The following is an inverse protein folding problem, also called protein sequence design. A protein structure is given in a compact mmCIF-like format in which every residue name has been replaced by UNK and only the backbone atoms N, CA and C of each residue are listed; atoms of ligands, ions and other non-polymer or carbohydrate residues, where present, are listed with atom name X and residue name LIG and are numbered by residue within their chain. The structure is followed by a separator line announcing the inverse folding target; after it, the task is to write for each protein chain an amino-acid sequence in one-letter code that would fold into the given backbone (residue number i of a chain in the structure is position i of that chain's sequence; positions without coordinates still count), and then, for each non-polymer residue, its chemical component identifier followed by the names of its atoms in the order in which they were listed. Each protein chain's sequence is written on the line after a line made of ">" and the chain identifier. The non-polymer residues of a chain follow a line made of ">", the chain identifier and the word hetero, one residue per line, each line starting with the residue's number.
data_IF_652845673215
#
_entry.id   IF_652845673215
#
_cell.length_a   1.000
_cell.length_b   1.000
_cell.length_c   1.000
_cell.angle_alpha   90.00
_cell.angle_beta   90.00
_cell.angle_gamma   90.00
#
_symmetry.space_group_name_H-M   'P 1'
#
loop_
_entity.id
_entity.type
_entity.pdbx_description
1 polymer ?
#
# COMPACT_ATOMS: atom_id res chain seq x y z
N UNK A 1 25.70 12.80 -16.79
CA UNK A 1 24.40 12.54 -16.19
C UNK A 1 23.72 11.08 -16.81
N UNK A 2 24.13 10.19 -15.65
CA UNK A 2 24.01 8.91 -15.88
C UNK A 2 22.67 8.93 -16.32
N UNK A 3 22.25 8.21 -17.18
CA UNK A 3 20.82 7.58 -18.01
C UNK A 3 20.06 6.75 -16.87
N UNK A 4 18.79 7.15 -16.53
CA UNK A 4 18.39 6.05 -15.97
C UNK A 4 16.92 5.70 -16.74
N UNK A 5 17.72 4.62 -17.04
CA UNK A 5 17.05 3.63 -18.50
C UNK A 5 15.32 2.91 -18.29
N UNK A 6 14.83 3.35 -16.77
CA UNK A 6 13.58 3.22 -16.61
C UNK A 6 12.85 3.93 -16.80
N UNK A 7 12.69 5.31 -16.80
CA UNK A 7 12.25 6.58 -16.98
C UNK A 7 11.33 6.62 -15.67
N UNK A 8 11.36 6.63 -14.56
CA UNK A 8 10.36 6.20 -13.94
C UNK A 8 9.49 7.72 -13.07
N UNK A 9 10.07 9.09 -13.86
CA UNK A 9 9.63 9.98 -13.55
C UNK A 9 8.30 9.81 -14.66
N UNK A 10 8.82 9.46 -15.86
CA UNK A 10 7.15 9.71 -16.80
C UNK A 10 6.08 9.04 -16.34
N UNK A 11 5.72 7.63 -15.43
CA UNK A 11 4.67 7.20 -14.74
C UNK A 11 3.70 7.98 -14.89
N UNK A 12 3.94 9.42 -14.01
CA UNK A 12 3.10 10.17 -13.51
C UNK A 12 2.56 11.00 -14.97
N UNK A 13 3.35 11.53 -16.02
CA UNK A 13 3.11 12.33 -17.09
C UNK A 13 1.89 11.44 -18.26
N UNK A 14 2.18 9.97 -18.70
CA UNK A 14 1.44 9.12 -19.40
C UNK A 14 0.82 7.67 -18.57
N UNK A 15 0.09 7.69 -19.29
CA UNK A 15 -0.25 6.09 -19.45
C UNK A 15 0.71 4.84 -19.09
N UNK A 16 1.09 4.91 -18.29
CA UNK A 16 2.66 3.56 -17.95
C UNK A 16 1.97 2.76 -16.87
N UNK A 17 2.69 1.27 -17.26
CA UNK A 17 2.09 0.53 -16.95
C UNK A 17 3.59 -0.21 -16.08
N UNK A 18 4.31 -0.55 -14.75
CA UNK A 18 5.40 -1.08 -14.63
C UNK A 18 5.00 -2.19 -13.74
N UNK A 19 5.64 -3.55 -14.31
CA UNK A 19 5.82 -4.36 -13.56
C UNK A 19 6.97 -4.85 -12.97
N UNK A 20 7.04 -5.22 -11.58
CA UNK A 20 8.07 -5.62 -11.08
C UNK A 20 8.00 -7.28 -10.49
N UNK A 21 8.77 -7.74 -11.15
CA UNK A 21 8.56 -9.36 -10.77
C UNK A 21 10.00 -9.57 -10.08
N UNK A 22 9.68 -10.13 -8.70
CA UNK A 22 10.47 -10.79 -7.68
C UNK A 22 10.14 -12.29 -7.73
N UNK A 23 11.38 -12.85 -7.49
CA UNK A 23 11.54 -14.28 -6.87
C UNK A 23 11.19 -14.52 -5.80
N UNK A 24 10.18 -15.14 -5.07
CA UNK A 24 9.68 -15.81 -4.15
C UNK A 24 10.47 -16.86 -3.18
N UNK A 25 11.71 -16.93 -3.49
CA UNK A 25 12.38 -17.97 -3.18
C UNK A 25 13.55 -17.68 -3.12
N UNK A 26 13.33 -16.05 -3.44
CA UNK A 26 15.26 -15.43 -2.95
C UNK A 26 15.52 -14.17 -2.71
N UNK A 27 15.46 -13.81 -1.42
CA UNK A 27 15.43 -12.54 -0.78
C UNK A 27 16.63 -11.81 -0.94
N UNK A 28 17.90 -12.38 -1.77
CA UNK A 28 18.96 -11.30 -1.82
C UNK A 28 18.66 -10.47 -2.31
N UNK A 29 17.73 -10.16 -3.58
CA UNK A 29 17.39 -8.54 -4.26
C UNK A 29 16.50 -8.28 -3.82
N UNK A 30 15.63 -8.61 -2.66
CA UNK A 30 14.47 -7.71 -2.03
C UNK A 30 15.24 -6.05 -1.72
N UNK A 31 16.01 -5.73 -1.39
CA UNK A 31 16.56 -4.98 -1.09
C UNK A 31 17.20 -4.01 -2.43
N UNK A 32 17.41 -4.24 -3.51
CA UNK A 32 17.08 -3.26 -4.21
C UNK A 32 15.95 -2.90 -4.85
N UNK A 33 14.90 -3.66 -4.28
CA UNK A 33 13.89 -3.67 -5.12
C UNK A 33 12.66 -2.43 -4.12
N UNK A 34 13.37 -2.91 -2.71
CA UNK A 34 12.91 -2.11 -1.64
C UNK A 34 13.53 -0.22 -2.43
N UNK A 35 14.98 0.04 -2.78
CA UNK A 35 15.67 0.89 -2.75
C UNK A 35 14.74 1.44 -4.13
N UNK A 36 14.43 0.88 -5.26
CA UNK A 36 13.80 1.48 -6.55
C UNK A 36 12.38 1.76 -6.07
N UNK A 37 11.62 1.72 -4.80
CA UNK A 37 10.45 1.49 -4.89
C UNK A 37 10.45 3.18 -3.68
N UNK A 38 11.59 3.05 -3.37
CA UNK A 38 12.60 4.66 -2.07
C UNK A 38 12.18 5.24 -3.30
N UNK A 39 13.11 5.35 -4.53
CA UNK A 39 13.49 6.46 -5.23
C UNK A 39 12.25 6.80 -6.41
N UNK A 40 11.66 5.74 -6.60
CA UNK A 40 10.15 5.91 -7.53
C UNK A 40 8.89 6.83 -6.60
N UNK A 41 9.06 6.71 -5.86
CA UNK A 41 8.35 7.60 -4.57
C UNK A 41 8.75 9.08 -4.35
N UNK A 42 10.32 8.73 -4.28
CA UNK A 42 10.81 10.32 -4.10
C UNK A 42 10.84 10.75 -5.81
N UNK A 43 11.43 10.54 -7.04
CA UNK A 43 10.79 11.01 -8.13
C UNK A 43 9.89 11.69 -8.58
N UNK A 44 8.53 10.81 -8.03
CA UNK A 44 7.54 10.81 -8.20
C UNK A 44 6.76 12.11 -7.49
N UNK A 45 7.26 12.21 -6.26
CA UNK A 45 6.66 13.60 -5.22
C UNK A 45 7.37 14.45 -5.60
N UNK A 46 8.59 14.54 -5.83
CA UNK A 46 9.58 15.59 -6.13
C UNK A 46 8.73 16.35 -7.64
N UNK A 47 8.94 15.53 -8.75
CA UNK A 47 8.15 15.76 -10.01
C UNK A 47 6.91 16.50 -9.87
N UNK A 48 5.78 15.64 -9.09
CA UNK A 48 4.11 16.74 -8.55
C UNK A 48 5.06 18.02 -7.88
N UNK A 49 5.59 17.96 -7.27
CA UNK A 49 5.50 19.47 -6.60
C UNK A 49 6.39 20.81 -7.07
N UNK A 50 7.09 19.93 -8.28
CA UNK A 50 8.42 20.86 -8.92
C UNK A 50 8.13 21.04 -10.01
N UNK A 51 7.13 20.17 -10.65
CA UNK A 51 6.91 20.46 -12.38
C UNK A 51 5.27 20.86 -12.23
N UNK A 52 4.67 20.02 -11.63
CA UNK A 52 3.30 20.17 -11.64
C UNK A 52 2.31 20.70 -10.53
N UNK A 53 2.94 21.44 -9.53
CA UNK A 53 2.21 22.68 -8.30
C UNK A 53 1.79 21.56 -7.43
N UNK A 54 1.83 19.93 -7.25
CA UNK A 54 1.82 19.15 -6.10
C UNK A 54 0.40 18.24 -7.01
N UNK A 55 0.33 18.26 -7.53
CA UNK A 55 -0.30 16.99 -8.21
C UNK A 55 0.06 16.26 -9.49
N UNK A 56 0.56 15.19 -9.14
CA UNK A 56 0.93 14.24 -10.87
C UNK A 56 -0.64 14.56 -12.15
N UNK A 57 -0.24 14.60 -13.14
CA UNK A 57 -1.17 14.71 -14.89
C UNK A 57 -2.58 13.21 -14.32
N UNK A 58 -0.94 12.51 -14.48
CA UNK A 58 -2.30 10.78 -14.34
C UNK A 58 -2.27 10.27 -12.87
N UNK A 59 -2.96 9.71 -12.75
CA UNK A 59 -2.87 9.53 -10.69
C UNK A 59 -2.24 8.01 -11.36
N UNK A 60 -0.96 8.07 -10.25
CA UNK A 60 0.04 6.88 -10.07
C UNK A 60 -0.97 5.78 -9.58
N UNK A 61 -1.10 4.64 -9.52
CA UNK A 61 -1.78 3.26 -8.67
C UNK A 61 -0.78 2.59 -8.67
N UNK A 62 -0.36 2.13 -7.32
CA UNK A 62 1.08 1.05 -7.33
C UNK A 62 0.15 0.32 -6.10
N UNK A 63 0.26 -1.32 -7.01
CA UNK A 63 -0.32 -2.62 -6.76
C UNK A 63 0.80 -3.49 -5.69
N UNK A 64 0.76 -3.10 -4.62
CA UNK A 64 2.12 -3.76 -4.02
C UNK A 64 1.70 -5.19 -3.59
N UNK A 65 1.51 -5.70 -4.52
CA UNK A 65 1.32 -7.60 -3.79
C UNK A 65 2.19 -8.11 -3.34
N UNK A 66 1.95 -8.59 -2.40
CA UNK A 66 3.14 -9.89 -1.39
C UNK A 66 3.95 -8.66 -0.58
N UNK A 67 3.41 -7.44 -0.27
CA UNK A 67 4.36 -6.50 0.27
C UNK A 67 5.25 -7.21 1.31
N UNK A 68 4.98 -8.21 2.14
CA UNK A 68 6.23 -8.79 3.13
C UNK A 68 7.13 -9.70 2.43
N UNK A 69 7.41 -9.90 1.34
CA UNK A 69 8.21 -10.21 0.53
C UNK A 69 9.23 -9.22 -0.09
N UNK A 70 8.61 -8.11 -0.39
CA UNK A 70 9.47 -6.94 -0.51
C UNK A 70 10.43 -5.90 -0.03
N UNK A 71 10.39 -6.34 1.61
CA UNK A 71 10.70 -6.36 2.53
C UNK A 71 10.55 -4.87 3.24
N UNK A 72 11.02 -3.93 3.86
CA UNK A 72 10.89 -3.04 4.55
C UNK A 72 11.43 -1.77 3.58
N UNK A 73 10.66 -1.32 2.90
CA UNK A 73 10.77 0.22 2.15
C UNK A 73 10.98 1.68 3.19
N UNK A 74 12.09 1.57 3.33
CA UNK A 74 11.92 3.05 3.94
C UNK A 74 11.34 4.28 4.16
N UNK A 75 10.86 4.34 5.61
CA UNK A 75 10.08 5.94 5.71
C UNK A 75 8.68 5.81 4.74
N UNK A 76 8.04 4.47 4.39
CA UNK A 76 7.27 4.24 3.93
C UNK A 76 5.87 5.04 4.65
N UNK A 77 5.46 4.61 6.14
CA UNK A 77 4.76 5.46 6.74
C UNK A 77 4.37 7.04 6.69
N UNK A 78 6.11 7.58 6.25
CA UNK A 78 5.63 9.09 5.98
C UNK A 78 5.14 9.17 4.75
N UNK A 79 5.76 8.45 3.75
CA UNK A 79 5.16 8.32 2.13
C UNK A 79 3.65 7.82 2.16
N UNK A 80 3.44 6.86 2.41
CA UNK A 80 1.32 6.73 2.33
C UNK A 80 1.35 8.00 2.88
N UNK A 81 0.98 8.63 4.04
CA UNK A 81 0.46 9.93 4.56
C UNK A 81 0.82 11.41 3.32
N UNK A 82 1.76 11.37 2.66
CA UNK A 82 2.52 12.08 1.58
C UNK A 82 1.75 12.09 0.20
N UNK A 83 1.41 10.87 -0.17
CA UNK A 83 1.52 10.47 -2.02
C UNK A 83 0.00 10.54 -2.22
N UNK A 84 -1.05 10.98 -1.28
CA UNK A 84 -2.31 11.27 -1.45
C UNK A 84 -2.59 12.45 -1.71
N UNK A 85 -2.09 13.35 -1.37
CA UNK A 85 -1.93 14.91 -1.95
C UNK A 85 -1.34 15.42 -3.65
N UNK A 86 -0.34 13.83 -3.93
CA UNK A 86 0.56 14.26 -5.03
C UNK A 86 -0.62 13.30 -6.07
N UNK A 87 -1.60 12.92 -5.98
CA UNK A 87 -2.43 12.11 -6.84
C UNK A 87 -1.72 10.82 -7.26
N UNK A 88 -1.19 10.06 -6.03
CA UNK A 88 -0.56 8.87 -5.92
C UNK A 88 -1.54 8.11 -4.62
N UNK A 89 -1.77 6.88 -5.19
CA UNK A 89 -2.27 5.94 -4.35
C UNK A 89 -1.45 4.64 -4.30
N UNK A 90 -1.04 4.02 -2.61
CA UNK A 90 -0.61 2.45 -2.57
C UNK A 90 -2.18 1.35 -2.50
N UNK A 91 -2.02 0.15 -3.35
CA UNK A 91 -2.83 -0.67 -2.02
C UNK A 91 -1.77 -1.94 -1.95
N UNK A 92 -1.56 -2.10 -0.76
CA UNK A 92 -0.58 -2.91 0.33
C UNK A 92 -1.81 -4.06 0.47
N UNK A 93 -1.38 -5.34 -0.36
CA UNK A 93 -2.01 -6.69 0.18
C UNK A 93 -0.84 -7.72 0.53
N UNK A 94 -1.94 -8.26 1.57
CA UNK A 94 -1.15 -8.67 2.64
C UNK A 94 -1.82 -10.20 2.50
N UNK A 95 -1.55 -10.84 3.27
CA UNK A 95 -2.24 -12.22 3.48
C UNK A 95 -2.52 -12.58 5.05
N UNK A 96 -1.65 -11.40 6.03
CA UNK A 96 -1.90 -11.14 6.98
C UNK A 96 -1.31 -9.86 7.69
N UNK A 97 -1.90 -9.18 8.62
CA UNK A 97 -1.34 -7.96 9.16
C UNK A 97 -0.30 -8.35 10.36
N UNK A 98 -0.06 -9.59 10.68
CA UNK A 98 0.93 -10.12 11.39
C UNK A 98 2.07 -9.76 10.45
N UNK A 99 2.34 -10.20 9.10
CA UNK A 99 3.24 -9.94 8.77
C UNK A 99 3.97 -8.16 8.58
N UNK A 100 2.96 -7.79 8.12
CA UNK A 100 2.87 -6.04 8.35
C UNK A 100 3.46 -5.35 9.48
N UNK A 101 2.89 -6.02 10.55
CA UNK A 101 3.54 -5.76 12.05
C UNK A 101 5.15 -6.77 12.05
N UNK A 102 5.40 -7.87 11.20
CA UNK A 102 6.70 -8.32 11.60
C UNK A 102 7.78 -7.17 11.05
N UNK A 103 7.56 -6.46 10.04
CA UNK A 103 8.41 -5.85 9.15
C UNK A 103 8.13 -4.19 9.94
N UNK A 104 7.58 -3.33 9.78
CA UNK A 104 7.00 -2.18 10.59
C UNK A 104 7.34 -1.90 11.80
N UNK A 105 6.49 -2.66 12.73
CA UNK A 105 6.72 -2.75 14.29
C UNK A 105 5.41 -1.69 14.33
N UNK A 106 5.91 -0.98 15.33
CA UNK A 106 4.99 -0.15 15.63
C UNK A 106 4.56 0.67 14.33
N UNK A 107 5.29 0.95 13.60
CA UNK A 107 4.86 1.60 12.38
C UNK A 107 3.98 1.23 11.22
N UNK A 108 3.51 -0.28 11.30
CA UNK A 108 2.40 -1.02 10.78
C UNK A 108 1.30 -0.33 11.23
N UNK A 109 0.75 -0.10 12.54
CA UNK A 109 -0.49 0.47 12.65
C UNK A 109 -0.46 1.87 12.21
N UNK A 110 0.57 2.88 11.89
CA UNK A 110 0.14 4.07 11.22
C UNK A 110 -0.06 3.54 9.77
N UNK A 111 0.67 2.60 9.07
CA UNK A 111 0.42 2.46 7.76
C UNK A 111 -1.19 1.89 7.49
N UNK A 112 -1.19 1.34 8.30
CA UNK A 112 -3.12 1.19 8.16
C UNK A 112 -3.64 1.66 8.41
N UNK A 113 -3.77 2.55 9.36
CA UNK A 113 -4.26 3.94 9.35
C UNK A 113 -4.61 5.02 8.01
N UNK A 114 -3.46 5.30 7.55
CA UNK A 114 -3.54 6.36 6.61
C UNK A 114 -3.82 5.23 5.34
N UNK A 115 -4.61 3.89 5.23
CA UNK A 115 -5.48 3.26 4.29
C UNK A 115 -6.92 3.18 4.53
N UNK A 116 -7.22 3.91 3.71
CA UNK A 116 -9.24 4.42 3.59
C UNK A 116 -9.64 3.44 3.51
N UNK A 117 -9.15 2.13 2.79
CA UNK A 117 -10.36 1.30 2.41
C UNK A 117 -9.49 -0.25 3.08
N UNK A 118 -10.05 -0.63 4.07
CA UNK A 118 -9.36 -2.37 4.03
C UNK A 118 -10.45 -3.48 3.09
N UNK A 119 -9.92 -4.30 2.16
CA UNK A 119 -10.76 -5.27 1.51
C UNK A 119 -9.98 -6.99 2.41
N UNK A 120 -11.14 -7.43 2.89
CA UNK A 120 -10.86 -8.69 3.64
C UNK A 120 -11.42 -9.58 2.81
N UNK A 121 -11.05 -10.91 2.23
CA UNK A 121 -11.38 -11.65 1.55
C UNK A 121 -11.05 -12.90 2.24
N UNK A 122 -10.99 -13.04 3.82
CA UNK A 122 -11.34 -13.90 4.33
C UNK A 122 -9.70 -14.52 4.91
N UNK A 123 -9.33 -15.04 6.42
CA UNK A 123 -7.96 -15.11 7.04
C UNK A 123 -8.65 -15.73 8.33
N UNK A 124 -7.22 -16.64 8.79
CA UNK A 124 -7.77 -17.68 10.19
C UNK A 124 -7.05 -16.86 10.98
N UNK A 125 -6.64 -15.78 11.19
CA UNK A 125 -6.28 -15.12 12.64
C UNK A 125 -6.90 -14.21 13.21
N UNK A 126 -7.28 -14.85 14.56
CA UNK A 126 -8.44 -14.70 15.21
C UNK A 126 -8.40 -12.79 15.88
N UNK A 127 -7.45 -12.84 15.86
CA UNK A 127 -7.15 -11.13 16.10
C UNK A 127 -7.29 -10.24 15.27
N UNK A 128 -7.28 -10.59 13.97
CA UNK A 128 -7.62 -9.84 13.00
C UNK A 128 -8.92 -9.64 12.50
N UNK A 129 -9.41 -10.84 12.62
CA UNK A 129 -11.25 -11.48 12.59
C UNK A 129 -11.68 -10.78 13.76
N UNK A 130 -11.45 -10.26 15.18
CA UNK A 130 -11.74 -9.43 16.64
C UNK A 130 -11.78 -8.32 16.11
N UNK A 131 -10.50 -8.33 15.23
CA UNK A 131 -10.74 -6.36 14.76
C UNK A 131 -11.64 -5.98 13.81
N UNK A 132 -11.90 -6.73 12.90
CA UNK A 132 -12.13 -6.48 11.96
C UNK A 132 -14.06 -6.67 12.54
N UNK A 133 -14.89 -7.10 13.44
CA UNK A 133 -15.84 -7.68 14.17
C UNK A 133 -16.07 -6.12 14.91
N UNK A 134 -15.27 -5.94 15.11
CA UNK A 134 -15.33 -4.40 16.56
C UNK A 134 -15.21 -3.38 15.09
N UNK A 135 -14.82 -3.11 14.26
CA UNK A 135 -14.71 -2.24 12.93
C UNK A 135 -16.19 -2.31 12.15
N UNK A 136 -16.77 -3.53 11.90
CA UNK A 136 -17.92 -3.98 11.26
C UNK A 136 -19.18 -3.30 12.55
N UNK A 137 -18.70 -3.55 14.16
CA UNK A 137 -19.66 -3.09 14.84
C UNK A 137 -20.85 -4.03 14.60
N UNK A 138 -22.32 -3.32 15.53
CA UNK A 138 -23.03 -4.72 15.93
C UNK A 138 -24.37 -3.80 15.03
N UNK A 139 -24.90 -4.16 14.45
CA UNK A 139 -26.51 -3.85 13.91
C UNK A 139 -27.34 -4.62 14.31
N UNK A 140 -28.41 -3.44 14.98
CA UNK A 140 -29.55 -4.10 15.77
C UNK A 140 -30.66 -4.26 15.11
N UNK A 141 -30.92 -5.67 14.55
CA UNK A 141 -32.00 -6.27 13.40
C UNK A 141 -33.34 -6.57 14.56
N UNK A 142 -34.30 -5.34 14.55
CA UNK A 142 -35.61 -5.44 14.60
C UNK A 142 -36.53 -6.40 14.15
N UNK A 143 -36.33 -7.97 14.50
CA UNK A 143 -37.24 -8.71 13.92
C UNK A 143 -38.86 -8.63 14.41
N UNK A 144 -39.88 -8.76 13.76
CA UNK A 144 -41.26 -8.30 13.65
C UNK A 144 -41.54 -9.53 14.23
N UNK A 145 -42.16 -9.48 15.53
CA UNK A 145 -42.51 -10.39 16.60
C UNK A 145 -43.56 -11.43 15.52
N UNK A 146 -43.07 -12.88 14.82
CA UNK A 146 -44.14 -12.99 13.54
C UNK A 146 -43.47 -14.46 13.16
N UNK A 147 -42.70 -14.81 13.17
CA UNK A 147 -41.65 -15.82 12.38
C UNK A 147 -40.81 -16.57 13.00
N UNK A 148 -41.09 -17.59 13.73
CA UNK A 148 -40.49 -18.42 13.87
C UNK A 148 -41.65 -19.87 14.11
N UNK A 149 -41.02 -20.63 13.42
CA UNK A 149 -41.18 -21.96 13.79
C UNK A 149 -41.03 -22.55 15.22
#
# INVERSE_FOLDING_TARGET
>A
MEYDDLELDTLGEQKTALFVIISDTNATFNFVVSIMYSQLFNLLCDKADDVYNGRLPVHVRMLLDEFANIGQIPQFEKLIATIRSREISASIILQSKSQLKAIYKDNADTIEGNCDTTLFLGGKEKTTLKELEDVLGKETIVRPLGCMP
#
